data_IF_833053666624
#
_entry.id   IF_833053666624
#
_cell.length_a   1.000
_cell.length_b   1.000
_cell.length_c   1.000
_cell.angle_alpha   90.00
_cell.angle_beta   90.00
_cell.angle_gamma   90.00
#
_symmetry.space_group_name_H-M   'P 1'
#
loop_
_entity.id
_entity.type
_entity.pdbx_description
1 polymer ?
#
# COMPACT_ATOMS: atom_id res chain seq x y z
N UNK A 1 6.79 -2.35 -11.91
CA UNK A 1 6.20 -2.65 -10.56
C UNK A 1 6.34 -1.52 -9.60
N UNK A 2 6.64 -0.81 -9.30
CA UNK A 2 6.47 0.58 -8.61
C UNK A 2 5.41 1.40 -9.23
N UNK A 3 5.46 1.57 -10.45
CA UNK A 3 4.26 2.73 -11.00
C UNK A 3 3.24 2.18 -10.93
N UNK A 4 2.89 0.99 -11.15
CA UNK A 4 1.55 -0.10 -10.38
C UNK A 4 1.31 0.31 -9.42
N UNK A 5 1.82 -0.05 -8.53
CA UNK A 5 1.62 0.60 -7.06
C UNK A 5 1.04 1.37 -6.66
N UNK A 6 2.21 2.84 -7.40
CA UNK A 6 2.06 3.88 -6.70
C UNK A 6 0.30 4.29 -7.38
N UNK A 7 0.34 4.07 -8.57
CA UNK A 7 -1.40 3.93 -9.53
C UNK A 7 -2.23 3.11 -8.85
N UNK A 8 -2.47 2.01 -8.17
CA UNK A 8 -3.07 1.17 -7.30
C UNK A 8 -3.34 2.06 -6.31
N UNK A 9 -2.28 2.54 -5.42
CA UNK A 9 -3.21 3.10 -4.15
C UNK A 9 -3.43 4.60 -4.28
N UNK A 10 -2.89 5.23 -5.22
CA UNK A 10 -3.50 6.60 -6.09
C UNK A 10 -4.98 6.77 -5.90
N UNK A 11 -5.22 5.67 -6.99
CA UNK A 11 -6.56 5.50 -7.10
C UNK A 11 -7.70 5.06 -6.15
N UNK A 12 -6.76 3.98 -4.96
CA UNK A 12 -7.91 3.88 -3.67
C UNK A 12 -7.87 4.82 -2.75
N UNK A 13 -7.03 6.10 -2.99
CA UNK A 13 -6.89 7.31 -1.71
C UNK A 13 -7.91 8.58 -2.54
N UNK A 14 -7.61 8.55 -3.49
CA UNK A 14 -8.01 9.80 -3.79
C UNK A 14 -8.70 10.30 -5.62
N UNK A 15 -8.69 8.80 -5.89
CA UNK A 15 -8.99 8.65 -7.85
C UNK A 15 -8.26 9.58 -8.50
N UNK A 16 -6.78 9.98 -8.15
CA UNK A 16 -6.21 10.86 -8.30
C UNK A 16 -6.02 12.30 -8.34
N UNK A 17 -7.36 12.53 -7.35
CA UNK A 17 -7.08 14.20 -6.87
C UNK A 17 -6.39 14.98 -5.93
N UNK A 18 -5.51 15.71 -6.58
CA UNK A 18 -4.38 16.49 -5.61
C UNK A 18 -4.76 17.32 -4.66
N UNK A 19 -6.14 17.88 -4.77
CA UNK A 19 -6.60 18.86 -4.04
C UNK A 19 -7.47 17.76 -2.87
N UNK A 20 -7.56 16.70 -2.91
CA UNK A 20 -8.18 15.89 -2.08
C UNK A 20 -7.67 15.78 0.09
N UNK A 21 -8.66 16.26 0.77
CA UNK A 21 -8.28 16.09 1.92
C UNK A 21 -9.52 15.11 2.51
N UNK A 22 -9.44 14.35 3.09
CA UNK A 22 -9.83 13.42 3.98
C UNK A 22 -10.86 13.81 5.50
N UNK A 23 -11.49 13.39 5.55
CA UNK A 23 -11.84 13.54 7.34
C UNK A 23 -11.05 13.64 8.46
N UNK A 24 -9.84 12.87 8.08
CA UNK A 24 -8.62 12.72 8.98
C UNK A 24 -7.57 13.20 8.76
N UNK A 25 -7.75 14.43 7.48
CA UNK A 25 -6.83 15.79 7.05
C UNK A 25 -5.70 14.85 6.44
N UNK A 26 -5.53 13.39 5.75
CA UNK A 26 -5.29 12.76 4.59
C UNK A 26 -4.90 13.76 3.52
N UNK A 27 -4.20 14.35 3.02
CA UNK A 27 -3.78 14.96 2.14
C UNK A 27 -3.45 14.57 1.05
N UNK A 28 -3.86 15.08 -0.37
CA UNK A 28 -3.04 15.03 -2.19
C UNK A 28 -3.53 13.85 -2.68
N UNK A 29 -3.02 13.20 -3.71
CA UNK A 29 -3.02 12.39 -4.80
C UNK A 29 -2.90 10.78 -3.37
N UNK A 30 -1.69 10.64 -2.65
CA UNK A 30 -1.79 9.76 -2.12
C UNK A 30 -2.25 9.48 -0.28
N UNK A 31 -2.74 10.38 -0.29
CA UNK A 31 -3.55 10.78 1.01
C UNK A 31 -2.33 10.32 2.51
N UNK A 32 -1.43 11.18 2.11
CA UNK A 32 -0.30 11.10 3.31
C UNK A 32 -0.88 11.99 4.42
N UNK A 33 -0.70 11.78 5.64
CA UNK A 33 -1.26 12.39 6.62
C UNK A 33 0.03 13.11 7.38
N UNK A 34 -0.44 14.63 7.72
CA UNK A 34 0.39 15.86 8.05
C UNK A 34 2.04 15.16 8.84
N UNK A 35 1.39 14.54 9.74
CA UNK A 35 2.76 13.62 10.73
C UNK A 35 3.82 12.81 9.78
N UNK A 36 3.20 12.14 8.81
CA UNK A 36 4.26 11.56 8.32
C UNK A 36 4.93 12.42 7.02
N UNK A 37 4.13 13.22 6.50
CA UNK A 37 4.49 14.28 5.23
C UNK A 37 5.48 15.46 6.09
N UNK A 38 5.33 15.64 7.39
CA UNK A 38 6.43 16.83 8.27
C UNK A 38 7.69 15.58 8.22
N UNK A 39 8.06 14.08 8.73
CA UNK A 39 8.90 13.60 8.62
C UNK A 39 9.50 13.22 7.46
N UNK A 40 8.69 12.77 6.63
CA UNK A 40 9.27 12.31 5.27
C UNK A 40 10.53 13.78 4.52
N UNK A 41 9.40 14.44 4.85
CA UNK A 41 10.24 16.10 4.57
C UNK A 41 11.74 16.32 5.43
N UNK A 42 11.98 15.98 6.42
CA UNK A 42 13.05 16.23 7.58
C UNK A 42 13.75 15.06 6.68
N UNK A 43 13.59 13.73 6.42
CA UNK A 43 14.82 12.94 5.81
C UNK A 43 14.58 13.29 4.34
N UNK A 44 14.03 14.02 3.64
CA UNK A 44 14.27 14.18 2.22
C UNK A 44 15.10 15.70 2.49
N UNK A 45 15.37 16.29 3.70
CA UNK A 45 15.93 17.36 3.52
C UNK A 45 15.28 18.61 3.11
N UNK A 46 14.34 18.69 3.26
CA UNK A 46 13.30 19.80 2.25
C UNK A 46 12.56 20.68 3.64
N UNK A 47 12.21 21.72 3.04
CA UNK A 47 11.39 22.37 4.08
C UNK A 47 10.05 22.13 4.02
N UNK A 48 9.47 22.18 4.81
CA UNK A 48 7.59 21.40 5.27
C UNK A 48 6.85 22.77 5.01
N UNK A 49 6.26 22.29 3.93
CA UNK A 49 5.00 23.51 4.05
C UNK A 49 3.28 22.19 3.43
N UNK A 50 2.46 22.17 4.48
CA UNK A 50 1.27 21.51 4.88
C UNK A 50 0.65 21.57 3.57
N UNK A 51 0.68 22.88 2.87
CA UNK A 51 -0.40 23.15 1.75
C UNK A 51 0.57 22.79 0.47
N UNK A 52 1.84 22.40 0.09
CA UNK A 52 2.58 21.35 -0.62
C UNK A 52 2.10 20.00 -0.91
N UNK A 53 1.38 19.74 0.13
CA UNK A 53 0.98 18.13 -0.02
C UNK A 53 -0.24 18.28 -1.23
N UNK A 54 -0.83 19.24 -1.48
CA UNK A 54 -1.75 19.69 -2.58
C UNK A 54 -1.54 19.91 -3.80
N UNK A 55 0.12 19.76 -3.57
CA UNK A 55 1.12 19.87 -5.28
C UNK A 55 1.19 18.59 -5.38
N UNK A 56 0.68 17.60 -6.77
CA UNK A 56 0.71 16.51 -6.81
C UNK A 56 1.93 16.28 -6.97
N UNK A 57 3.06 16.66 -7.40
CA UNK A 57 5.02 16.00 -7.52
C UNK A 57 5.46 16.15 -6.55
N UNK A 58 4.83 17.17 -5.53
CA UNK A 58 5.43 17.10 -3.92
C UNK A 58 4.53 16.02 -3.28
N UNK A 59 3.73 15.62 -3.48
CA UNK A 59 2.84 14.43 -2.69
C UNK A 59 3.14 13.09 -2.74
N UNK A 60 3.58 12.88 -4.40
CA UNK A 60 4.06 11.45 -5.20
C UNK A 60 5.25 11.50 -4.58
N UNK A 61 6.66 12.03 -4.63
CA UNK A 61 7.70 12.34 -4.21
C UNK A 61 7.67 12.20 -2.63
N UNK A 62 6.98 12.52 -2.22
CA UNK A 62 6.88 12.03 -0.44
C UNK A 62 6.40 10.59 -0.11
N UNK A 63 5.59 10.19 -1.15
CA UNK A 63 5.10 9.11 -0.93
C UNK A 63 5.94 7.64 -1.70
N UNK A 64 6.52 8.15 -2.92
CA UNK A 64 7.19 7.35 -3.73
C UNK A 64 8.50 6.94 -2.05
N UNK A 65 8.84 8.08 -1.15
CA UNK A 65 9.90 7.59 -0.47
C UNK A 65 9.63 6.96 0.86
N UNK A 66 8.30 7.21 0.77
CA UNK A 66 7.88 5.98 2.16
C UNK A 66 7.27 4.68 1.35
N UNK A 67 7.18 4.79 0.27
CA UNK A 67 7.05 3.37 -0.42
C UNK A 67 8.70 3.01 -0.38
N UNK A 68 9.52 3.16 -0.43
CA UNK A 68 10.37 2.35 -0.37
C UNK A 68 10.95 2.43 1.02
N UNK A 69 11.01 2.75 1.54
CA UNK A 69 10.68 1.81 3.15
C UNK A 69 9.83 0.78 2.98
N UNK A 70 8.15 0.85 3.10
CA UNK A 70 7.93 -0.02 3.00
C UNK A 70 7.93 -1.41 2.13
N UNK A 71 8.46 -1.33 1.22
CA UNK A 71 9.09 -2.24 -0.07
C UNK A 71 10.07 -2.99 0.49
N UNK A 72 11.03 -2.51 1.52
CA UNK A 72 12.15 -2.92 2.08
C UNK A 72 12.22 -4.29 3.12
N UNK A 73 10.55 -3.43 3.89
CA UNK A 73 10.06 -4.24 4.87
C UNK A 73 8.96 -5.19 4.36
N UNK A 74 8.46 -5.34 3.13
CA UNK A 74 6.98 -5.88 2.90
C UNK A 74 7.54 -6.15 1.37
N UNK A 75 7.66 -7.75 1.01
CA UNK A 75 8.08 -7.71 -0.29
C UNK A 75 6.75 -7.59 -1.65
N UNK A 76 5.61 -7.95 -0.61
CA UNK A 76 4.37 -8.20 -1.59
C UNK A 76 3.42 -6.87 -1.77
N UNK A 77 2.59 -6.85 -3.13
CA UNK A 77 1.90 -5.38 -3.08
C UNK A 77 0.40 -5.47 -1.57
N UNK A 78 -0.14 -6.79 -1.72
CA UNK A 78 -0.53 -6.95 -0.82
C UNK A 78 -0.42 -6.56 0.92
N UNK A 79 0.52 -6.47 1.16
CA UNK A 79 1.27 -6.74 2.76
C UNK A 79 1.68 -4.74 2.83
N UNK A 80 2.26 -4.81 1.60
CA UNK A 80 2.67 -3.23 1.53
C UNK A 80 1.33 -2.34 1.62
N UNK A 81 0.42 -2.48 0.77
CA UNK A 81 -0.96 -1.83 1.27
C UNK A 81 -1.56 -1.72 2.50
N UNK A 82 -1.35 -3.25 3.36
CA UNK A 82 -1.87 -3.14 4.48
C UNK A 82 -0.87 -2.49 5.58
N UNK A 83 0.37 -1.93 5.00
CA UNK A 83 1.38 -1.00 5.69
C UNK A 83 0.85 0.23 5.41
N UNK A 84 0.69 0.53 4.37
CA UNK A 84 0.56 1.84 3.98
C UNK A 84 -0.72 2.27 4.66
N UNK A 85 -1.91 1.54 4.54
CA UNK A 85 -3.39 2.12 5.45
C UNK A 85 -3.33 1.76 6.82
N UNK A 86 -3.46 0.83 7.27
CA UNK A 86 -2.98 0.32 8.88
C UNK A 86 -1.82 0.56 9.63
N UNK A 87 -0.85 0.89 9.01
CA UNK A 87 0.80 0.80 9.49
C UNK A 87 1.42 -0.12 9.43
N UNK A 88 2.44 -0.17 9.27
CA UNK A 88 4.05 -1.04 9.17
C UNK A 88 3.71 -1.98 10.44
N UNK A 89 3.49 -0.87 11.79
CA UNK A 89 3.90 -1.95 12.63
C UNK A 89 2.49 -2.76 13.31
N UNK A 90 1.18 -2.64 12.64
CA UNK A 90 0.24 -3.29 12.52
C UNK A 90 0.39 -4.43 11.63
N UNK A 91 1.00 -4.55 10.58
CA UNK A 91 1.33 -5.54 9.72
C UNK A 91 2.01 -6.52 10.16
N UNK A 92 3.26 -5.87 10.78
CA UNK A 92 3.97 -6.68 11.15
C UNK A 92 3.47 -8.21 12.54
N UNK A 93 3.03 -6.97 13.43
CA UNK A 93 1.93 -7.97 14.53
C UNK A 93 1.11 -8.99 13.67
N UNK A 94 0.52 -8.74 12.84
CA UNK A 94 -0.53 -9.75 12.09
C UNK A 94 0.33 -10.94 11.82
N UNK A 95 1.32 -10.63 10.77
CA UNK A 95 2.26 -11.44 10.21
C UNK A 95 2.80 -12.32 11.20
N UNK A 96 3.27 -12.35 12.47
CA UNK A 96 3.67 -12.47 13.53
C UNK A 96 2.66 -13.41 14.27
N UNK A 97 1.69 -13.16 14.31
CA UNK A 97 0.53 -13.93 14.79
C UNK A 97 -0.21 -15.25 13.99
N UNK A 98 0.90 -15.09 12.71
CA UNK A 98 0.80 -16.47 11.88
C UNK A 98 -0.01 -16.35 10.89
N UNK A 99 -0.65 -15.28 10.61
CA UNK A 99 -1.26 -14.79 8.97
C UNK A 99 -0.39 -15.10 7.68
N UNK A 100 -0.71 -15.42 6.99
CA UNK A 100 0.13 -15.83 5.46
C UNK A 100 1.22 -17.03 6.07
N UNK A 101 0.86 -17.67 6.47
CA UNK A 101 1.77 -18.94 6.84
C UNK A 101 1.92 -19.94 6.35
N UNK A 102 2.79 -20.18 5.63
CA UNK A 102 2.94 -21.81 4.87
C UNK A 102 2.87 -22.86 6.09
N UNK A 103 3.20 -22.48 7.43
CA UNK A 103 3.27 -23.64 8.16
C UNK A 103 1.37 -23.89 8.93
N UNK A 104 0.55 -22.55 8.64
CA UNK A 104 -0.66 -22.54 8.99
C UNK A 104 -1.61 -23.96 9.12
N UNK A 105 -2.09 -24.57 9.85
CA UNK A 105 -3.11 -25.47 9.72
C UNK A 105 -4.27 -26.02 8.28
N UNK A 106 -4.12 -24.29 8.32
CA UNK A 106 -5.48 -23.85 7.32
C UNK A 106 -4.79 -23.65 5.61
N UNK A 107 -3.86 -24.15 5.54
CA UNK A 107 -2.49 -23.59 4.32
C UNK A 107 -2.97 -23.82 2.95
N UNK A 108 -4.40 -24.80 2.76
CA UNK A 108 -4.74 -25.15 1.69
C UNK A 108 -6.08 -23.57 1.58
N UNK A 109 -6.34 -22.67 2.79
CA UNK A 109 -7.16 -22.11 2.35
C UNK A 109 -6.19 -20.89 2.30
N UNK A 110 -4.60 -20.91 2.51
CA UNK A 110 -3.95 -19.58 2.32
C UNK A 110 -3.78 -19.11 0.55
N UNK A 111 -3.47 -17.75 0.51
CA UNK A 111 -3.68 -16.75 1.11
C UNK A 111 -5.10 -15.84 1.94
N UNK A 112 -5.91 -16.64 1.29
CA UNK A 112 -7.67 -16.16 1.13
C UNK A 112 -8.08 -15.94 2.23
N UNK A 113 -7.97 -17.28 3.39
CA UNK A 113 -8.53 -17.41 5.25
C UNK A 113 -7.48 -15.86 6.21
N UNK A 114 -6.07 -15.91 5.78
CA UNK A 114 -5.43 -15.00 6.22
C UNK A 114 -6.47 -13.69 5.71
N UNK A 115 -6.16 -13.24 4.43
CA UNK A 115 -6.81 -12.19 3.78
C UNK A 115 -8.02 -11.19 4.95
N UNK A 116 -9.30 -12.82 4.80
CA UNK A 116 -10.45 -12.25 6.17
C UNK A 116 -10.40 -12.33 7.54
N UNK A 117 -9.11 -12.67 7.88
CA UNK A 117 -9.06 -12.96 9.34
C UNK A 117 -8.21 -11.68 9.82
N UNK A 118 -7.94 -10.40 8.99
CA UNK A 118 -7.37 -9.30 9.39
C UNK A 118 -8.41 -8.61 10.07
N UNK A 119 -8.01 -8.40 11.44
CA UNK A 119 -9.22 -7.48 12.27
C UNK A 119 -10.00 -6.32 12.22
N UNK A 120 -8.99 -5.67 11.21
CA UNK A 120 -9.04 -4.13 11.02
C UNK A 120 -10.11 -4.16 9.58
N UNK A 121 -11.52 -4.08 9.65
CA UNK A 121 -12.49 -4.49 8.05
C UNK A 121 -12.19 -3.16 7.08
N UNK A 122 -11.25 -1.74 7.80
CA UNK A 122 -10.87 -0.71 6.74
C UNK A 122 -9.45 -1.33 5.78
N UNK A 123 -8.68 -1.58 6.73
CA UNK A 123 -7.09 -2.49 6.41
C UNK A 123 -7.53 -3.55 5.20
N UNK A 124 -8.37 -4.02 5.60
CA UNK A 124 -8.36 -5.65 5.21
C UNK A 124 -9.57 -5.07 3.62
N UNK A 125 -10.57 -4.59 3.60
CA UNK A 125 -11.16 -3.88 2.41
C UNK A 125 -9.80 -3.58 1.13
N UNK A 126 -9.18 -2.20 2.25
CA UNK A 126 -8.49 -1.57 1.65
C UNK A 126 -6.67 -1.96 0.26
N UNK A 127 -7.02 -3.31 1.41
CA UNK A 127 -5.67 -4.04 0.78
C UNK A 127 -6.26 -4.78 -0.55
N UNK A 128 -7.30 -5.33 -0.35
CA UNK A 128 -7.98 -6.28 -1.33
C UNK A 128 -7.91 -4.78 -3.09
N UNK A 129 -8.62 -3.99 -2.52
CA UNK A 129 -9.14 -3.18 -3.30
C UNK A 129 -7.55 -2.30 -4.01
N UNK A 130 -6.79 -2.28 -3.39
CA UNK A 130 -5.35 -2.02 -4.14
C UNK A 130 -4.45 -3.13 -5.00
N UNK A 131 -5.02 -4.56 -4.37
CA UNK A 131 -4.56 -5.33 -5.04
C UNK A 131 -4.87 -5.71 -6.03
N UNK A 132 -6.37 -5.75 -6.50
CA UNK A 132 -7.18 -5.92 -7.31
C UNK A 132 -6.31 -4.61 -8.43
N UNK A 133 -6.66 -3.33 -8.06
CA UNK A 133 -6.11 -1.76 -8.93
C UNK A 133 -4.26 -2.55 -9.67
N UNK A 134 -3.43 -2.65 -8.63
CA UNK A 134 -2.61 -3.29 -9.00
C UNK A 134 -2.38 -4.13 -9.97
N UNK A 135 -2.90 -5.63 -9.52
CA UNK A 135 -3.27 -6.67 -11.14
C UNK A 135 -4.01 -5.56 -12.10
N UNK A 136 -4.53 -5.22 -12.56
CA UNK A 136 -5.42 -4.71 -13.71
C UNK A 136 -4.13 -3.20 -14.39
N UNK A 137 -3.52 -2.19 -13.26
CA UNK A 137 -2.19 -1.89 -13.26
C UNK A 137 -1.15 -2.18 -14.15
N UNK A 138 -0.96 -3.27 -13.60
CA UNK A 138 0.58 -4.42 -13.56
C UNK A 138 0.32 -4.91 -15.51
N UNK A 139 -0.92 -5.58 -15.39
CA UNK A 139 -1.07 -5.75 -16.68
C UNK A 139 -1.19 -5.36 -17.82
N UNK A 140 -1.68 -4.06 -17.78
CA UNK A 140 -2.11 -2.95 -18.91
C UNK A 140 -0.88 -1.97 -19.59
N UNK A 141 0.41 -1.71 -17.90
CA UNK A 141 1.04 -1.12 -18.37
C UNK A 141 2.57 -1.71 -18.91
N UNK A 142 2.44 -2.57 -18.52
CA UNK A 142 3.78 -3.57 -18.88
C UNK A 142 3.21 -4.74 -19.74
N UNK A 143 3.69 -4.67 -21.05
CA UNK A 143 3.33 -5.28 -22.26
C UNK A 143 3.92 -6.43 -22.47
N UNK A 144 4.98 -6.80 -21.84
CA UNK A 144 5.87 -8.27 -21.80
C UNK A 144 4.90 -8.60 -20.21
N UNK A 145 4.10 -8.46 -19.61
CA UNK A 145 3.94 -9.08 -17.80
C UNK A 145 3.04 -10.13 -18.27
N UNK A 146 3.78 -11.58 -17.83
CA UNK A 146 2.93 -12.72 -17.65
C UNK A 146 2.23 -12.75 -16.29
N UNK A 147 2.04 -11.65 -15.12
CA UNK A 147 1.45 -11.19 -14.38
C UNK A 147 -0.01 -12.17 -14.06
N UNK A 148 -0.27 -13.42 -13.27
CA UNK A 148 -1.52 -14.09 -13.49
C UNK A 148 -2.02 -14.41 -11.80
N UNK A 149 -3.35 -13.89 -11.60
CA UNK A 149 -3.60 -13.79 -10.58
C UNK A 149 -3.27 -15.09 -8.90
N UNK A 150 -2.62 -16.24 -10.11
CA UNK A 150 -2.35 -17.44 -9.48
C UNK A 150 -0.97 -17.10 -9.01
N UNK A 151 0.01 -16.57 -9.92
CA UNK A 151 1.00 -16.40 -9.79
C UNK A 151 1.45 -15.12 -8.60
N UNK A 152 0.70 -13.73 -8.36
CA UNK A 152 1.21 -13.06 -7.34
C UNK A 152 0.23 -13.87 -6.05
N UNK A 153 -0.74 -14.52 -6.34
CA UNK A 153 -1.50 -14.90 -4.56
C UNK A 153 -0.22 -16.01 -4.38
N UNK A 154 0.53 -16.77 -5.06
CA UNK A 154 1.61 -17.97 -5.09
C UNK A 154 3.25 -16.90 -4.27
N UNK A 155 2.80 -15.78 -4.30
CA UNK A 155 4.32 -15.05 -3.85
C UNK A 155 3.74 -14.45 -2.19
N UNK A 156 2.68 -14.70 -1.67
CA UNK A 156 2.01 -13.89 -0.50
C UNK A 156 2.25 -15.04 0.31
N UNK A 157 2.44 -16.44 0.52
CA UNK A 157 1.83 -17.58 1.45
C UNK A 157 4.02 -17.35 1.47
N UNK A 158 4.47 -17.33 2.79
CA UNK A 158 5.23 -16.92 3.28
C UNK A 158 5.42 -18.53 4.56
#
# INVERSE_FOLDING_TARGET
>A
ERQSLIYAIARQESRFIPSSISTAYAMGVMQIMPFLSKALAKQLNENYEITDQLKADVNLRYANHHLNFLEAKMKHPLLIAYAYNGGIGFTRRMLRSGLFSKESKFKEYEPFLSMELLPYNETRKYGKKVLANYYIYKKHLDKNNSITLKSLFETLAR
#
